data_IF_308928107749
#
_entry.id   IF_308928107749
#
_cell.length_a   1.000
_cell.length_b   1.000
_cell.length_c   1.000
_cell.angle_alpha   90.00
_cell.angle_beta   90.00
_cell.angle_gamma   90.00
#
_symmetry.space_group_name_H-M   'P 1'
#
loop_
_entity.id
_entity.type
_entity.pdbx_description
1 polymer ?
#
# COMPACT_ATOMS: atom_id res chain seq x y z
N UNK A 1 -4.83 0.39 27.50
CA UNK A 1 -4.07 -0.29 27.33
C UNK A 1 -2.49 0.61 26.93
N UNK A 2 -1.62 -0.31 27.23
CA UNK A 2 -0.20 -0.06 26.43
C UNK A 2 0.04 -0.84 25.39
N UNK A 3 -0.46 -0.95 24.31
CA UNK A 3 -0.09 -2.02 23.49
C UNK A 3 1.18 -1.78 22.83
N UNK A 4 2.11 -2.88 22.47
CA UNK A 4 3.37 -2.71 22.01
C UNK A 4 3.11 -2.48 20.28
N UNK A 5 2.59 -3.19 19.96
CA UNK A 5 1.95 -3.76 18.57
C UNK A 5 0.34 -2.80 17.50
N UNK A 6 0.52 -2.09 16.83
CA UNK A 6 -0.76 -2.19 16.52
C UNK A 6 -1.00 -2.40 15.10
N UNK A 7 -1.71 -3.11 14.50
CA UNK A 7 -2.43 -3.21 12.97
C UNK A 7 -3.54 -2.55 12.58
N UNK A 8 -3.32 -1.48 11.77
CA UNK A 8 -3.76 -0.09 11.05
C UNK A 8 -3.27 0.29 9.60
N UNK A 9 -4.28 0.82 9.61
CA UNK A 9 -4.22 1.52 8.46
C UNK A 9 -3.46 3.03 8.15
N UNK A 10 -2.31 3.09 7.18
CA UNK A 10 -1.60 4.22 7.40
C UNK A 10 -2.31 5.60 7.64
N UNK A 11 -3.14 5.49 6.89
CA UNK A 11 -4.51 6.87 7.15
C UNK A 11 -5.09 6.92 8.27
N UNK A 12 -5.16 5.99 9.10
CA UNK A 12 -5.60 5.72 10.26
C UNK A 12 -4.81 5.77 11.78
N UNK A 13 -3.71 5.81 11.34
CA UNK A 13 -2.74 5.98 12.44
C UNK A 13 -2.07 7.66 12.36
N UNK A 14 -2.46 8.37 11.00
CA UNK A 14 -2.07 9.60 11.30
C UNK A 14 -3.56 10.42 11.74
N UNK A 15 -4.48 9.37 11.63
CA UNK A 15 -5.87 10.14 12.56
C UNK A 15 -5.85 10.51 13.91
N UNK A 16 -4.93 9.11 14.38
CA UNK A 16 -4.50 8.98 15.66
C UNK A 16 -3.79 9.91 15.90
N UNK A 17 -2.40 10.20 15.35
CA UNK A 17 -1.78 11.50 15.61
C UNK A 17 -2.19 12.83 15.44
N UNK A 18 -3.09 13.51 14.64
CA UNK A 18 -4.13 14.38 14.69
C UNK A 18 -4.78 14.83 16.10
N UNK A 19 -5.58 13.47 16.72
CA UNK A 19 -5.91 13.46 17.81
C UNK A 19 -5.29 13.84 18.90
N UNK A 20 -4.13 12.99 19.12
CA UNK A 20 -2.84 13.22 20.08
C UNK A 20 -2.59 14.90 20.01
N UNK A 21 -2.10 15.46 18.74
CA UNK A 21 -2.11 16.74 19.14
C UNK A 21 -3.12 17.44 18.92
N UNK A 22 -4.42 17.29 18.62
CA UNK A 22 -5.62 18.03 19.63
C UNK A 22 -5.70 17.43 21.01
N UNK A 23 -5.36 17.05 21.71
CA UNK A 23 -5.16 16.88 22.97
C UNK A 23 -4.12 17.21 23.67
N UNK A 24 -3.25 17.67 23.25
CA UNK A 24 -2.00 18.28 23.37
C UNK A 24 -1.07 17.05 24.37
N UNK A 25 -1.38 15.64 23.85
CA UNK A 25 -0.91 14.40 24.24
C UNK A 25 0.58 14.10 23.57
N UNK A 26 1.70 14.04 24.12
CA UNK A 26 3.30 13.83 23.23
C UNK A 26 2.88 12.25 22.57
N UNK A 27 2.03 12.52 21.47
CA UNK A 27 2.65 10.33 20.89
C UNK A 27 3.46 9.44 21.33
N UNK A 28 4.86 9.98 21.29
CA UNK A 28 6.11 9.51 21.62
C UNK A 28 6.08 8.87 23.24
N UNK A 29 4.84 9.42 24.15
CA UNK A 29 4.54 8.98 25.66
C UNK A 29 3.53 7.20 25.38
N UNK A 30 3.38 6.46 24.16
CA UNK A 30 2.73 5.50 24.01
C UNK A 30 3.62 4.70 24.26
N UNK A 31 3.18 3.53 24.26
CA UNK A 31 3.90 2.26 24.97
C UNK A 31 4.45 1.36 23.16
N UNK A 32 4.07 1.91 22.20
CA UNK A 32 4.03 1.31 20.58
C UNK A 32 5.25 1.95 20.42
N UNK A 33 5.59 0.04 19.93
CA UNK A 33 7.09 -0.18 19.18
C UNK A 33 6.67 -0.44 17.80
N UNK A 34 5.95 -0.84 17.24
CA UNK A 34 5.41 -1.33 15.71
C UNK A 34 4.29 -1.34 15.34
N UNK A 35 4.18 -0.73 14.55
CA UNK A 35 3.07 -0.10 13.45
C UNK A 35 3.45 -1.40 12.32
N UNK A 36 2.31 -2.24 12.65
CA UNK A 36 2.15 -3.20 10.81
C UNK A 36 1.18 -2.37 9.71
N UNK A 37 1.41 -1.49 9.27
CA UNK A 37 0.20 -0.55 7.97
C UNK A 37 0.21 -1.77 6.95
N UNK A 38 -1.04 -1.25 6.77
CA UNK A 38 -1.65 -2.02 5.59
C UNK A 38 -3.06 -1.61 5.20
N UNK A 39 -3.40 -2.44 4.12
CA UNK A 39 -4.55 -2.48 3.79
C UNK A 39 -5.27 -1.24 2.33
N UNK A 40 -3.95 -1.11 2.73
CA UNK A 40 -4.19 0.57 1.55
C UNK A 40 -2.39 0.68 0.98
N UNK A 41 -2.61 1.56 -0.32
CA UNK A 41 -1.31 1.93 -0.79
C UNK A 41 -0.83 2.95 0.45
N UNK A 42 0.32 3.32 0.78
CA UNK A 42 1.21 4.44 1.75
C UNK A 42 2.41 4.75 1.55
N UNK A 43 2.64 6.04 1.28
CA UNK A 43 4.25 6.40 0.89
C UNK A 43 5.01 6.44 2.02
N UNK A 44 6.28 6.54 1.62
CA UNK A 44 7.65 6.44 2.43
C UNK A 44 7.54 7.98 3.06
N UNK A 45 6.86 9.40 2.89
CA UNK A 45 6.56 10.35 3.40
C UNK A 45 5.55 9.86 4.81
N UNK A 46 4.82 9.33 4.76
CA UNK A 46 3.71 8.82 5.64
C UNK A 46 4.15 7.84 6.76
N UNK A 47 5.32 6.93 6.09
CA UNK A 47 6.27 6.16 7.19
C UNK A 47 7.02 7.15 8.45
N UNK A 48 7.93 8.06 7.60
CA UNK A 48 8.55 9.04 8.16
C UNK A 48 8.02 9.87 9.03
N UNK A 49 6.62 10.46 8.57
CA UNK A 49 5.76 10.93 9.51
C UNK A 49 5.52 10.17 10.82
N UNK A 50 5.04 8.72 10.80
CA UNK A 50 4.92 7.82 11.68
C UNK A 50 5.79 7.38 12.73
N UNK A 51 6.50 7.30 12.00
CA UNK A 51 8.16 7.20 12.80
C UNK A 51 8.79 8.56 13.95
N UNK A 52 8.84 9.48 13.07
CA UNK A 52 8.96 10.80 13.71
C UNK A 52 7.87 10.99 14.90
N UNK A 53 6.90 11.07 14.96
CA UNK A 53 5.80 11.33 15.72
C UNK A 53 5.42 10.14 17.02
N UNK A 54 5.90 8.84 16.83
CA UNK A 54 5.53 7.86 17.64
C UNK A 54 7.04 7.51 17.50
N UNK A 55 7.46 7.22 17.34
CA UNK A 55 8.92 6.74 17.57
C UNK A 55 8.55 4.86 17.22
N UNK A 56 7.88 4.38 16.51
CA UNK A 56 7.84 2.83 16.53
C UNK A 56 8.75 2.41 15.01
N UNK A 57 8.88 0.96 14.55
CA UNK A 57 9.05 1.07 13.63
C UNK A 57 7.65 0.90 12.90
N UNK A 58 7.55 1.82 11.48
CA UNK A 58 6.48 1.39 10.59
C UNK A 58 6.74 0.49 9.48
N UNK A 59 5.92 -0.60 9.56
CA UNK A 59 6.63 -1.48 8.51
C UNK A 59 5.19 -2.13 7.91
N UNK A 60 5.83 -1.94 6.71
CA UNK A 60 4.66 -2.50 5.87
C UNK A 60 4.06 -4.13 5.38
N UNK A 61 2.47 -4.72 5.66
CA UNK A 61 1.85 -5.59 5.65
C UNK A 61 0.99 -5.83 4.72
N UNK A 62 1.17 -6.71 3.40
CA UNK A 62 0.64 -6.83 2.59
C UNK A 62 -0.82 -8.38 3.11
N UNK A 63 -1.99 -8.34 2.74
CA UNK A 63 -2.96 -9.81 3.13
C UNK A 63 -4.39 -9.33 2.28
N UNK A 64 -4.67 -10.13 2.55
CA UNK A 64 -6.22 -10.15 1.58
C UNK A 64 -6.83 -11.03 2.40
N UNK A 65 -8.05 -11.28 2.64
CA UNK A 65 -9.27 -11.60 3.48
C UNK A 65 -9.71 -13.08 2.72
N UNK A 66 -9.53 -12.75 1.19
CA UNK A 66 -9.52 -14.31 0.23
C UNK A 66 -8.53 -15.27 0.43
N UNK A 67 -7.66 -14.70 0.60
CA UNK A 67 -6.31 -15.64 1.02
C UNK A 67 -5.81 -16.07 2.56
N UNK A 68 -5.59 -14.65 2.87
CA UNK A 68 -4.91 -14.70 4.51
C UNK A 68 -5.09 -13.09 5.06
N UNK A 69 -6.26 -13.05 5.59
CA UNK A 69 -5.72 -11.18 6.43
C UNK A 69 -5.68 -11.50 8.03
N UNK A 70 -4.89 -10.15 8.82
CA UNK A 70 -3.82 -9.91 7.59
C UNK A 70 -2.51 -10.83 7.90
N UNK A 71 -1.97 -10.47 6.90
CA UNK A 71 -0.16 -11.28 6.72
C UNK A 71 0.05 -12.31 5.28
N UNK A 72 -0.31 -12.31 4.53
CA UNK A 72 0.15 -13.09 3.14
C UNK A 72 2.01 -12.50 2.75
N UNK A 73 2.70 -11.34 3.44
CA UNK A 73 3.14 -10.72 3.51
C UNK A 73 3.70 -9.74 4.65
N UNK A 74 4.85 -9.63 4.94
CA UNK A 74 5.23 -8.64 5.98
C UNK A 74 6.85 -8.11 5.61
N UNK A 75 6.88 -6.53 5.88
CA UNK A 75 8.41 -6.01 6.20
C UNK A 75 9.35 -6.82 7.29
N UNK A 76 10.44 -6.66 6.89
CA UNK A 76 11.12 -6.64 8.25
C UNK A 76 11.62 -5.30 8.81
N UNK A 77 11.90 -5.77 10.23
CA UNK A 77 12.48 -4.59 10.73
C UNK A 77 13.82 -3.76 10.43
N UNK A 78 14.72 -4.76 10.09
CA UNK A 78 15.89 -4.33 9.65
C UNK A 78 16.16 -3.94 8.52
N UNK A 79 15.49 -4.26 7.40
CA UNK A 79 15.04 -3.58 6.12
C UNK A 79 14.25 -2.90 5.65
N UNK A 80 13.46 -3.07 6.12
CA UNK A 80 12.22 -2.14 5.39
C UNK A 80 11.87 -1.80 3.88
N UNK A 81 12.52 -2.86 2.87
CA UNK A 81 12.58 -3.01 1.55
C UNK A 81 11.89 -3.47 1.14
N UNK A 82 10.65 -3.54 1.47
CA UNK A 82 9.45 -4.43 0.64
C UNK A 82 8.90 -5.79 1.73
N UNK A 83 7.75 -5.97 1.70
CA UNK A 83 7.17 -7.11 2.43
C UNK A 83 7.97 -9.03 1.89
N UNK A 84 8.45 -9.83 2.83
CA UNK A 84 8.62 -10.93 2.66
C UNK A 84 7.72 -11.65 2.59
N UNK A 85 7.22 -12.44 1.57
CA UNK A 85 6.39 -13.53 1.33
C UNK A 85 6.63 -14.53 2.07
N UNK A 86 5.43 -15.11 2.78
CA UNK A 86 5.49 -16.36 3.56
C UNK A 86 5.64 -17.42 2.70
N UNK A 87 6.31 -18.29 1.99
CA UNK A 87 6.52 -19.32 0.61
C UNK A 87 6.65 -20.48 1.38
N UNK A 88 6.27 -20.65 2.20
CA UNK A 88 5.91 -21.86 3.28
C UNK A 88 4.52 -21.96 3.14
N UNK A 89 3.92 -21.04 3.34
CA UNK A 89 1.79 -21.03 2.74
C UNK A 89 1.82 -20.42 1.79
N UNK A 90 2.39 -19.46 1.04
CA UNK A 90 2.27 -18.91 0.13
C UNK A 90 3.23 -19.16 -1.45
N UNK A 91 2.02 -19.91 -2.52
CA UNK A 91 2.81 -19.83 -3.72
C UNK A 91 2.89 -18.32 -4.47
N UNK A 92 3.66 -17.98 -4.23
CA UNK A 92 3.88 -16.24 -5.28
C UNK A 92 4.28 -16.36 -6.66
N UNK A 93 3.75 -15.96 -8.11
CA UNK A 93 3.32 -15.68 -9.16
C UNK A 93 3.24 -14.38 -9.46
N UNK A 94 4.17 -13.67 -10.61
CA UNK A 94 3.62 -12.62 -11.47
C UNK A 94 3.32 -12.71 -12.25
N UNK A 95 2.11 -12.18 -13.42
CA UNK A 95 1.92 -12.46 -14.50
C UNK A 95 1.62 -11.40 -15.30
N UNK A 96 1.63 -11.25 -16.37
CA UNK A 96 1.00 -10.49 -17.36
C UNK A 96 -0.03 -10.09 -17.18
N UNK A 97 -0.89 -9.12 -16.92
CA UNK A 97 -2.68 -8.90 -16.76
C UNK A 97 -3.80 -9.52 -18.26
N UNK A 98 -2.32 -9.26 -19.15
CA UNK A 98 -3.43 -8.99 -20.72
C UNK A 98 -3.50 -10.10 -21.22
N UNK A 99 -2.38 -11.20 -20.77
CA UNK A 99 -2.12 -12.10 -21.10
C UNK A 99 -2.01 -13.64 -20.67
N UNK A 100 -1.96 -13.31 -19.34
CA UNK A 100 -1.94 -14.25 -18.15
C UNK A 100 -1.00 -15.51 -17.58
N UNK A 101 0.28 -15.12 -18.92
CA UNK A 101 1.49 -15.77 -18.74
C UNK A 101 2.41 -15.37 -17.25
N UNK A 102 2.81 -16.58 -17.00
CA UNK A 102 3.92 -16.15 -16.18
C UNK A 102 5.57 -15.45 -16.28
N UNK A 103 5.82 -13.93 -15.44
CA UNK A 103 6.52 -13.15 -15.72
C UNK A 103 7.97 -13.52 -15.20
N UNK A 104 9.61 -13.51 -15.41
CA UNK A 104 9.98 -13.50 -14.65
C UNK A 104 10.22 -12.90 -13.22
N UNK A 105 10.89 -13.48 -12.29
CA UNK A 105 11.21 -12.40 -11.27
C UNK A 105 11.80 -11.40 -11.30
N UNK A 106 11.69 -9.83 -10.60
CA UNK A 106 11.88 -8.79 -11.19
C UNK A 106 11.23 -7.90 -12.35
N UNK A 107 10.48 -8.65 -12.79
CA UNK A 107 9.44 -7.52 -13.93
C UNK A 107 8.04 -7.65 -13.04
N UNK A 108 7.39 -6.56 -13.89
CA UNK A 108 6.41 -6.03 -13.47
C UNK A 108 4.69 -6.51 -13.92
N UNK A 109 4.20 -6.62 -12.96
CA UNK A 109 3.11 -7.53 -13.49
C UNK A 109 2.16 -7.23 -12.45
N UNK A 110 1.00 -8.49 -12.66
CA UNK A 110 -0.18 -8.90 -11.74
C UNK A 110 0.27 -9.98 -11.25
N UNK A 111 0.06 -9.57 -9.19
CA UNK A 111 0.80 -10.71 -8.58
C UNK A 111 -0.93 -12.06 -8.42
N UNK A 112 -0.26 -13.22 -8.13
CA UNK A 112 -1.22 -14.16 -8.21
C UNK A 112 -0.66 -15.16 -7.15
N UNK A 113 -1.48 -16.00 -6.24
CA UNK A 113 -1.19 -16.50 -5.09
C UNK A 113 -2.02 -17.90 -5.20
N UNK A 114 -0.97 -18.94 -4.63
CA UNK A 114 -1.69 -20.29 -4.58
C UNK A 114 -1.54 -20.69 -3.19
N UNK A 115 -2.41 -21.13 -2.43
CA UNK A 115 -2.18 -21.76 -0.74
C UNK A 115 -1.66 -22.69 -0.34
N UNK A 116 -0.75 -23.34 -0.22
CA UNK A 116 -0.13 -24.27 0.42
C UNK A 116 -0.26 -25.34 1.19
N UNK A 117 -1.06 -24.28 2.40
CA UNK A 117 -1.19 -25.21 3.68
C UNK A 117 -2.39 -24.38 4.07
N UNK A 118 -3.26 -23.84 3.35
CA UNK A 118 -4.83 -23.84 4.29
C UNK A 118 -5.94 -24.40 3.54
N UNK A 119 -6.35 -25.35 4.89
CA UNK A 119 -7.20 -26.24 4.65
C UNK A 119 -8.79 -25.77 4.20
N UNK A 120 -9.25 -24.91 4.65
CA UNK A 120 -10.45 -24.52 4.59
C UNK A 120 -10.40 -23.67 3.34
N UNK A 121 -11.19 -23.16 2.33
CA UNK A 121 -10.91 -22.42 0.80
C UNK A 121 -9.82 -22.44 0.31
N UNK A 122 -9.33 -23.57 0.18
CA UNK A 122 -7.57 -23.59 -0.54
C UNK A 122 -8.02 -22.85 -1.89
N UNK A 123 -6.94 -21.94 -2.30
CA UNK A 123 -6.79 -20.96 -3.68
C UNK A 123 -6.13 -21.68 -4.25
N UNK A 124 -6.23 -21.48 -5.64
CA UNK A 124 -5.23 -21.40 -6.67
C UNK A 124 -5.35 -20.82 -7.73
N UNK A 125 -3.90 -20.17 -7.70
CA UNK A 125 -3.74 -18.79 -8.70
C UNK A 125 -4.92 -17.94 -8.69
N UNK A 126 -5.47 -17.76 -7.73
CA UNK A 126 -6.19 -16.14 -7.25
C UNK A 126 -5.28 -15.05 -7.56
N UNK A 127 -6.05 -14.50 -8.62
CA UNK A 127 -5.65 -12.81 -8.82
C UNK A 127 -6.03 -11.64 -8.54
N UNK A 128 -5.42 -10.99 -7.29
CA UNK A 128 -6.09 -10.14 -6.30
C UNK A 128 -6.12 -8.60 -7.18
N UNK A 129 -5.59 -8.68 -8.13
CA UNK A 129 -5.42 -7.54 -9.21
C UNK A 129 -4.45 -6.39 -8.83
N UNK A 130 -3.59 -6.78 -7.75
CA UNK A 130 -2.61 -5.71 -7.00
C UNK A 130 -1.10 -5.97 -8.29
N UNK A 131 -0.41 -5.09 -8.99
CA UNK A 131 0.34 -4.97 -9.48
C UNK A 131 1.92 -4.92 -8.53
N UNK A 132 2.52 -5.92 -9.13
CA UNK A 132 3.92 -5.63 -8.17
C UNK A 132 5.02 -6.26 -8.59
N UNK A 133 6.09 -6.56 -8.39
CA UNK A 133 7.10 -7.67 -8.74
C UNK A 133 8.05 -8.63 -7.63
N UNK A 134 8.47 -9.30 -7.78
CA UNK A 134 8.69 -10.28 -6.92
C UNK A 134 10.25 -10.06 -7.05
N UNK A 135 10.91 -10.02 -6.18
CA UNK A 135 12.08 -9.62 -5.80
C UNK A 135 12.89 -10.44 -4.73
N UNK A 136 14.46 -10.69 -4.86
CA UNK A 136 15.33 -11.71 -4.56
C UNK A 136 14.46 -11.38 -2.47
N UNK A 137 15.23 -12.31 -1.46
CA UNK A 137 15.09 -12.03 -0.40
C UNK A 137 16.24 -11.15 0.23
N UNK A 138 16.15 -10.59 1.21
CA UNK A 138 17.49 -9.91 1.72
C UNK A 138 17.59 -9.93 3.52
N UNK A 139 16.54 -9.57 4.30
CA UNK A 139 16.84 -9.78 5.80
C UNK A 139 16.25 -11.33 5.92
N UNK A 140 15.43 -11.83 5.41
CA UNK A 140 15.46 -13.29 5.35
C UNK A 140 15.31 -13.88 3.78
N UNK A 141 15.36 -15.57 3.88
CA UNK A 141 15.56 -16.14 2.49
C UNK A 141 14.27 -15.86 1.38
N UNK A 142 13.20 -15.51 1.91
CA UNK A 142 12.05 -15.98 1.52
C UNK A 142 12.03 -14.58 0.13
N UNK A 143 11.41 -14.88 -0.87
CA UNK A 143 11.35 -13.33 -1.83
C UNK A 143 10.65 -12.70 -0.95
N UNK A 144 10.82 -11.56 -1.57
CA UNK A 144 9.89 -10.24 -1.33
C UNK A 144 9.11 -9.16 -2.72
N UNK A 145 8.21 -8.96 -2.03
CA UNK A 145 7.23 -8.30 -3.06
C UNK A 145 7.57 -6.93 -2.86
N UNK A 146 7.87 -5.76 -4.28
CA UNK A 146 7.75 -4.52 -4.57
C UNK A 146 6.41 -4.13 -3.75
N UNK A 147 6.52 -3.01 -2.92
CA UNK A 147 5.15 -1.88 -2.75
C UNK A 147 4.08 -1.99 -3.76
N UNK A 148 2.78 -2.45 -3.63
CA UNK A 148 1.56 -2.51 -4.70
C UNK A 148 1.72 -1.08 -4.88
N UNK A 149 2.21 -0.93 -6.83
CA UNK A 149 1.74 -0.05 -6.95
C UNK A 149 -0.16 0.89 -7.76
N UNK A 150 -0.43 -0.15 -7.17
CA UNK A 150 -2.00 0.15 -7.75
C UNK A 150 -2.53 -1.04 -8.35
N UNK A 151 -3.79 -1.36 -8.42
CA UNK A 151 -4.42 -2.57 -9.00
C UNK A 151 -4.85 -2.52 -10.74
N UNK A 152 -5.02 -3.62 -11.21
CA UNK A 152 -4.80 -3.59 -12.46
C UNK A 152 -6.27 -3.25 -13.36
N UNK A 153 -7.14 -3.07 -12.42
CA UNK A 153 -8.66 -2.69 -12.02
C UNK A 153 -8.98 -1.47 -12.16
N UNK A 154 -7.92 -0.94 -11.50
CA UNK A 154 -7.91 0.53 -11.08
C UNK A 154 -7.31 1.77 -12.42
N UNK A 155 -6.49 1.36 -12.86
CA UNK A 155 -5.87 1.41 -13.64
C UNK A 155 -6.69 2.35 -15.15
N UNK A 156 -6.65 3.49 -15.22
CA UNK A 156 -6.85 4.59 -16.20
C UNK A 156 -5.92 4.42 -17.49
N UNK A 157 -6.60 4.23 -18.65
CA UNK A 157 -5.72 4.29 -19.91
C UNK A 157 -6.19 6.30 -20.23
N UNK A 158 -5.20 6.88 -20.08
CA UNK A 158 -5.31 8.04 -20.45
C UNK A 158 -4.62 8.41 -21.91
N UNK A 159 -4.77 9.10 -22.46
CA UNK A 159 -3.95 9.22 -23.97
C UNK A 159 -3.13 7.78 -24.43
N UNK A 160 -3.39 6.99 -23.93
CA UNK A 160 -2.51 5.80 -24.83
C UNK A 160 -1.45 5.65 -22.82
N UNK A 161 -1.41 6.42 -22.47
CA UNK A 161 -0.59 6.40 -20.46
C UNK A 161 -1.44 5.45 -19.91
N UNK A 162 -1.07 5.06 -18.90
CA UNK A 162 -1.48 4.05 -17.69
C UNK A 162 -1.29 4.81 -16.87
N UNK A 163 -2.07 5.44 -16.52
CA UNK A 163 -2.56 6.16 -14.92
C UNK A 163 -2.93 5.63 -13.68
N UNK A 164 -2.46 5.49 -12.34
CA UNK A 164 -2.56 5.07 -11.10
C UNK A 164 -3.41 5.86 -10.63
N UNK A 165 -4.52 5.72 -9.56
CA UNK A 165 -4.76 7.18 -8.71
C UNK A 165 -3.78 7.37 -7.35
N UNK A 166 -3.05 6.13 -7.10
CA UNK A 166 -1.95 6.00 -6.16
C UNK A 166 -0.46 7.05 -6.88
N UNK A 167 -0.42 7.15 -8.15
CA UNK A 167 0.58 8.08 -8.74
C UNK A 167 0.27 9.62 -8.33
N UNK A 168 -0.68 9.56 -8.52
CA UNK A 168 -1.82 11.68 -8.48
C UNK A 168 -1.81 11.73 -6.69
N UNK A 169 -1.84 10.78 -6.36
CA UNK A 169 -2.53 11.01 -4.86
C UNK A 169 -0.49 11.06 -4.10
N UNK A 170 0.62 10.51 -4.75
CA UNK A 170 2.03 10.80 -4.19
C UNK A 170 2.18 12.08 -4.42
N UNK A 171 1.94 12.75 -5.99
CA UNK A 171 1.91 14.28 -5.89
C UNK A 171 1.72 15.52 -5.39
N UNK A 172 0.28 14.83 -4.81
CA UNK A 172 -1.08 15.73 -4.14
C UNK A 172 -0.31 15.69 -2.75
N UNK A 173 0.15 14.88 -2.49
CA UNK A 173 0.53 14.55 -0.51
C UNK A 173 2.38 15.36 -0.68
N UNK A 174 2.88 15.87 -1.70
CA UNK A 174 4.10 16.60 -1.96
C UNK A 174 3.75 18.56 -2.06
N UNK A 175 2.71 18.52 -1.96
CA UNK A 175 1.92 19.72 -1.67
C UNK A 175 1.91 19.93 0.03
N UNK A 176 2.26 20.15 0.58
CA UNK A 176 1.59 20.60 2.10
C UNK A 176 0.48 21.66 2.19
N UNK A 177 -0.10 22.26 0.78
CA UNK A 177 -1.71 23.07 1.50
C UNK A 177 -2.69 21.73 0.92
N UNK A 178 -2.32 21.08 0.43
CA UNK A 178 -3.69 19.81 0.10
C UNK A 178 -3.48 18.95 1.30
N UNK A 179 -5.12 18.45 0.72
CA UNK A 179 -5.49 17.57 1.79
C UNK A 179 -5.50 15.99 1.27
N UNK A 180 -5.31 14.65 1.83
CA UNK A 180 -4.73 13.35 1.22
C UNK A 180 -6.62 13.17 0.19
N UNK A 181 -7.71 13.94 0.16
CA UNK A 181 -8.86 13.97 -0.32
C UNK A 181 -8.95 14.60 -1.20
N UNK A 182 -9.25 13.31 -2.87
CA UNK A 182 -9.36 13.73 -4.17
C UNK A 182 -10.45 12.96 -4.76
N UNK A 183 -10.78 13.36 -5.96
CA UNK A 183 -11.77 13.10 -6.98
C UNK A 183 -11.06 13.02 -8.24
N UNK A 184 -10.68 11.95 -9.19
CA UNK A 184 -10.76 11.77 -10.05
C UNK A 184 -11.49 12.08 -11.09
N UNK A 185 -11.47 12.94 -12.15
CA UNK A 185 -12.94 12.70 -13.13
C UNK A 185 -12.14 12.57 -14.35
N UNK A 186 -12.25 11.16 -14.76
CA UNK A 186 -12.49 10.74 -16.35
C UNK A 186 -13.44 11.07 -17.52
N UNK A 187 -13.07 12.31 -18.10
CA UNK A 187 -14.15 12.58 -19.18
C UNK A 187 -13.50 12.33 -20.69
N UNK A 188 -14.45 11.75 -21.38
CA UNK A 188 -14.08 12.18 -23.16
C UNK A 188 -14.76 13.09 -23.99
N UNK A 189 -13.56 14.25 -24.01
CA UNK A 189 -13.95 15.51 -24.82
C UNK A 189 -13.98 15.17 -25.87
N UNK A 190 -14.65 15.39 -26.94
CA UNK A 190 -14.42 15.08 -28.08
C UNK A 190 -13.86 13.96 -28.72
N UNK A 191 -12.61 13.74 -28.85
CA UNK A 191 -11.72 12.58 -29.59
C UNK A 191 -10.85 12.04 -28.44
N UNK A 192 -10.11 13.14 -27.56
CA UNK A 192 -9.38 12.71 -26.41
C UNK A 192 -9.78 12.94 -25.00
N UNK A 193 -9.66 11.17 -24.15
CA UNK A 193 -10.03 11.41 -22.77
C UNK A 193 -8.97 12.86 -22.50
N UNK A 194 -9.79 13.14 -20.80
CA UNK A 194 -9.24 14.66 -20.21
C UNK A 194 -9.59 14.04 -18.79
N UNK A 195 -8.89 14.05 -18.25
CA UNK A 195 -8.59 13.75 -16.38
C UNK A 195 -8.23 15.50 -16.05
N UNK A 196 -9.81 15.06 -15.05
CA UNK A 196 -9.20 16.17 -13.82
C UNK A 196 -9.10 15.93 -12.63
N UNK A 197 -8.42 16.44 -11.95
CA UNK A 197 -8.17 15.72 -10.31
C UNK A 197 -8.93 17.01 -9.32
N UNK A 198 -9.69 16.79 -8.73
CA UNK A 198 -10.29 17.67 -8.00
C UNK A 198 -9.83 17.10 -6.33
N UNK A 199 -8.78 18.43 -5.53
CA UNK A 199 -8.16 18.30 -4.51
C UNK A 199 -8.90 19.31 -3.63
N UNK A 200 -9.03 18.85 -2.22
CA UNK A 200 -9.52 19.20 -1.11
C UNK A 200 -7.75 20.47 -0.68
N UNK A 201 -7.83 21.29 -0.36
CA UNK A 201 -7.27 22.41 0.24
C UNK A 201 -7.23 22.56 1.80
N UNK A 202 -6.03 22.31 2.30
CA UNK A 202 -5.90 22.41 4.27
C UNK A 202 -5.51 24.36 4.34
N UNK A 203 -5.89 25.20 2.90
CA UNK A 203 -5.92 26.52 3.10
C UNK A 203 -7.23 26.89 3.21
N UNK A 204 -7.62 27.76 4.37
CA UNK A 204 -9.03 27.54 4.95
C UNK A 204 -9.69 28.83 3.68
N UNK A 205 -10.53 28.87 3.61
CA UNK A 205 -11.29 29.72 1.90
C UNK A 205 -11.82 31.00 2.74
N UNK A 206 -10.62 31.55 3.46
CA UNK A 206 -10.56 33.24 4.01
C UNK A 206 -9.87 33.37 2.88
N UNK A 207 -10.50 34.51 1.70
CA UNK A 207 -9.80 36.07 1.41
C UNK A 207 -10.80 36.00 0.05
#
# INVERSE_FOLDING_TARGET
FRPDVIFVTPSYILAILDEFRAQEVDPRQSSLKIAMCGAEPWTNAMRTEIEDSFDPHAIDNYGLSEIIGPGVSCECIESKDGPHIWEDHFYPEVIDPATGKVLPDGEFGELVFTTLTKEAMPIVRYRPRDLSRLLPGTARSMRRMEKVAGRSDDMMIVRGVNVFPSQIEEIILKDERLAPHFVIELRRAERLDQITVVVESRLDAES
#
